data_IF_483216109760
#
_entry.id   IF_483216109760
#
_cell.length_a   1.000
_cell.length_b   1.000
_cell.length_c   1.000
_cell.angle_alpha   90.00
_cell.angle_beta   90.00
_cell.angle_gamma   90.00
#
_symmetry.space_group_name_H-M   'P 1'
#
loop_
_entity.id
_entity.type
_entity.pdbx_description
1 polymer ?
#
# COMPACT_ATOMS: atom_id res chain seq x y z
N UNK A 1 4.23 2.23 -1.66
CA UNK A 1 3.21 3.12 -1.87
C UNK A 1 2.86 3.06 -3.81
N UNK A 2 1.73 2.93 -4.16
CA UNK A 2 0.67 2.92 -5.44
C UNK A 2 0.96 1.31 -5.98
N UNK A 3 1.05 0.90 -5.68
CA UNK A 3 1.48 -0.60 -6.09
C UNK A 3 2.36 -1.10 -6.69
N UNK A 4 2.38 -2.68 -6.99
CA UNK A 4 3.46 -3.08 -7.95
C UNK A 4 2.71 -2.33 -9.47
N UNK A 5 4.26 -1.39 -10.07
CA UNK A 5 3.91 -1.06 -11.59
C UNK A 5 3.57 -1.77 -12.59
N UNK A 6 2.29 -1.36 -12.89
CA UNK A 6 1.77 -2.46 -14.37
C UNK A 6 1.75 -4.08 -13.46
N UNK A 7 1.38 -4.42 -12.55
CA UNK A 7 0.54 -5.21 -12.00
C UNK A 7 -0.75 -4.90 -11.07
N UNK A 8 -0.83 -3.89 -9.88
CA UNK A 8 -1.26 -4.13 -8.53
C UNK A 8 -1.10 -3.93 -7.37
N UNK A 9 -2.12 -4.64 -6.54
CA UNK A 9 -1.47 -4.88 -4.87
C UNK A 9 -2.13 -6.61 -4.89
N UNK A 10 -0.97 -6.71 -4.57
CA UNK A 10 -1.10 -8.06 -3.96
C UNK A 10 -1.94 -9.04 -2.84
N UNK A 11 -3.00 -9.22 -3.12
CA UNK A 11 -3.99 -9.44 -1.92
C UNK A 11 -4.43 -11.07 -1.40
N UNK A 12 -3.34 -11.69 -1.64
CA UNK A 12 -3.28 -13.49 -1.26
C UNK A 12 -1.60 -13.68 -1.01
N UNK A 13 -1.49 -15.03 -0.50
CA UNK A 13 -0.74 -15.26 -0.11
C UNK A 13 0.76 -15.24 -1.38
N UNK A 14 1.95 -14.98 -0.89
CA UNK A 14 2.88 -14.30 -1.51
C UNK A 14 4.72 -15.26 -1.49
N UNK A 15 5.17 -15.30 -2.39
CA UNK A 15 6.59 -16.08 -1.80
C UNK A 15 7.72 -14.90 -2.26
N UNK A 16 8.50 -14.98 -1.57
CA UNK A 16 9.90 -13.62 -2.07
C UNK A 16 10.95 -14.40 -2.38
N UNK A 17 11.54 -15.19 -3.68
CA UNK A 17 12.52 -15.26 -4.22
C UNK A 17 13.70 -14.12 -4.23
N UNK A 18 14.95 -14.80 -3.95
CA UNK A 18 16.25 -13.88 -4.06
C UNK A 18 16.86 -13.96 -5.42
N UNK A 19 16.64 -12.51 -6.03
CA UNK A 19 17.02 -12.22 -7.49
C UNK A 19 15.82 -12.13 -8.86
N UNK A 20 16.30 -12.45 -9.65
CA UNK A 20 15.28 -12.72 -10.75
C UNK A 20 14.58 -13.46 -10.82
N UNK A 21 13.35 -13.66 -11.93
CA UNK A 21 12.65 -14.71 -12.38
C UNK A 21 12.46 -14.15 -13.84
N UNK A 22 12.24 -15.34 -14.70
CA UNK A 22 11.96 -15.57 -16.04
C UNK A 22 10.79 -15.02 -16.49
N UNK A 23 10.78 -13.81 -17.22
CA UNK A 23 9.33 -13.57 -16.91
C UNK A 23 9.12 -12.02 -16.73
N UNK A 24 7.67 -11.36 -17.79
CA UNK A 24 7.10 -9.86 -17.53
C UNK A 24 6.34 -10.36 -16.08
N UNK A 25 5.88 -9.14 -15.16
CA UNK A 25 4.76 -9.04 -14.53
C UNK A 25 3.37 -9.72 -14.96
N UNK A 26 2.83 -10.41 -13.72
CA UNK A 26 1.48 -11.09 -14.53
C UNK A 26 1.75 -12.49 -15.10
N UNK A 27 2.83 -13.39 -15.53
CA UNK A 27 3.08 -14.35 -15.80
C UNK A 27 2.83 -15.38 -14.85
N UNK A 28 2.01 -16.49 -15.03
CA UNK A 28 1.79 -17.55 -14.40
C UNK A 28 3.74 -18.15 -14.19
N UNK A 29 3.96 -18.75 -13.37
CA UNK A 29 5.17 -19.57 -13.17
C UNK A 29 4.86 -20.64 -12.35
N UNK A 30 5.51 -21.97 -12.62
CA UNK A 30 5.40 -23.30 -11.90
C UNK A 30 6.76 -23.25 -10.76
N UNK A 31 6.65 -23.23 -9.73
CA UNK A 31 7.26 -23.38 -8.80
C UNK A 31 8.14 -24.93 -8.38
N UNK A 32 9.47 -25.29 -8.39
CA UNK A 32 9.24 -26.83 -8.73
C UNK A 32 10.55 -27.32 -7.21
N UNK A 33 10.53 -27.88 -6.45
CA UNK A 33 11.42 -28.14 -5.44
C UNK A 33 12.87 -28.57 -6.49
N UNK A 34 13.73 -28.04 -5.44
CA UNK A 34 15.29 -28.51 -6.60
C UNK A 34 15.68 -29.90 -6.47
N UNK A 35 16.22 -29.79 -7.97
CA UNK A 35 16.39 -31.24 -7.90
C UNK A 35 18.22 -31.51 -7.65
N UNK A 36 19.21 -30.34 -7.35
CA UNK A 36 20.51 -30.04 -7.13
C UNK A 36 20.42 -30.16 -5.60
N UNK A 37 21.55 -31.13 -5.29
CA UNK A 37 21.97 -31.40 -3.82
C UNK A 37 21.72 -30.12 -2.86
N UNK A 38 21.22 -29.78 -1.82
CA UNK A 38 20.99 -28.50 -1.07
C UNK A 38 22.09 -28.91 0.33
N UNK A 39 23.00 -28.82 -0.08
CA UNK A 39 24.37 -29.55 0.47
C UNK A 39 25.48 -27.94 1.09
N UNK A 40 25.06 -27.12 0.41
CA UNK A 40 26.28 -25.73 0.56
C UNK A 40 25.78 -24.77 1.64
N UNK A 41 26.47 -23.95 2.24
CA UNK A 41 26.11 -23.69 2.85
C UNK A 41 25.67 -22.43 2.78
N UNK A 42 25.71 -21.86 1.55
CA UNK A 42 25.21 -20.71 1.24
C UNK A 42 23.36 -21.01 1.26
N UNK A 43 23.10 -22.34 0.62
CA UNK A 43 21.34 -22.94 0.83
C UNK A 43 21.23 -23.04 1.99
N UNK A 44 21.58 -23.64 2.76
CA UNK A 44 21.29 -23.80 4.30
C UNK A 44 21.10 -22.91 5.04
N UNK A 45 21.34 -21.45 4.64
CA UNK A 45 21.39 -20.40 5.54
C UNK A 45 20.04 -20.52 5.96
N UNK A 46 19.88 -20.12 7.08
CA UNK A 46 18.27 -19.60 8.03
C UNK A 46 18.08 -17.99 7.81
N UNK A 47 17.22 -17.37 7.02
CA UNK A 47 17.04 -16.06 5.87
C UNK A 47 16.20 -15.61 7.72
N UNK A 48 16.88 -14.40 8.00
CA UNK A 48 15.51 -13.67 9.07
C UNK A 48 15.90 -12.24 8.47
N UNK A 49 14.90 -11.55 7.84
CA UNK A 49 15.06 -10.30 7.41
C UNK A 49 15.01 -8.94 8.60
N UNK A 50 15.29 -8.35 8.26
CA UNK A 50 15.34 -7.08 9.46
C UNK A 50 14.83 -5.81 8.92
N UNK A 51 14.15 -5.55 7.10
CA UNK A 51 13.45 -4.42 6.45
C UNK A 51 13.43 -5.02 5.15
N UNK A 52 12.13 -4.68 4.58
CA UNK A 52 11.23 -4.52 3.38
C UNK A 52 11.40 -3.36 3.01
N UNK A 53 11.54 -3.06 1.73
CA UNK A 53 11.84 -1.36 0.73
C UNK A 53 10.30 -2.21 0.30
N UNK A 54 8.85 -0.65 0.79
CA UNK A 54 7.77 -0.55 0.33
C UNK A 54 7.24 0.20 -0.48
N UNK A 55 8.47 1.29 -0.40
CA UNK A 55 8.60 2.41 -1.11
C UNK A 55 7.94 2.69 -2.37
N UNK A 56 7.38 3.61 -3.58
CA UNK A 56 7.14 3.20 -4.89
C UNK A 56 8.10 2.96 -5.58
N UNK A 57 7.60 2.60 -6.60
CA UNK A 57 8.30 2.09 -7.64
C UNK A 57 8.30 2.98 -9.09
N UNK A 58 7.43 4.15 -8.75
CA UNK A 58 7.59 4.67 -9.86
C UNK A 58 8.03 6.08 -9.23
N UNK A 59 8.93 6.41 -10.70
CA UNK A 59 9.79 6.53 -10.62
C UNK A 59 10.74 6.94 -8.99
N UNK A 60 11.46 7.67 -8.56
CA UNK A 60 12.33 7.72 -7.09
C UNK A 60 11.16 7.60 -6.02
N UNK A 61 11.38 6.52 -5.41
CA UNK A 61 10.85 6.19 -4.37
C UNK A 61 11.40 6.50 -2.68
N UNK A 62 10.81 8.05 -2.59
CA UNK A 62 11.00 8.33 -1.12
C UNK A 62 10.42 8.15 0.66
N UNK A 63 9.30 7.86 0.36
CA UNK A 63 8.77 7.53 2.30
C UNK A 63 8.31 5.72 1.65
N UNK A 64 8.60 5.01 3.07
CA UNK A 64 8.25 3.77 3.19
C UNK A 64 6.71 3.56 3.06
N UNK A 65 5.73 4.62 3.93
CA UNK A 65 4.22 4.34 4.17
C UNK A 65 3.95 5.73 4.22
N UNK A 66 2.61 5.89 4.05
CA UNK A 66 1.78 6.81 3.48
C UNK A 66 1.53 7.34 4.46
N UNK A 67 1.56 7.12 5.64
CA UNK A 67 1.90 8.33 6.87
C UNK A 67 3.17 9.14 7.00
N UNK A 68 4.13 9.05 6.87
CA UNK A 68 5.74 9.13 6.93
C UNK A 68 5.42 10.33 5.87
N UNK A 69 4.80 10.00 4.51
CA UNK A 69 4.76 10.77 3.28
C UNK A 69 3.56 12.06 3.51
N UNK A 70 2.57 12.00 4.58
CA UNK A 70 1.93 12.72 4.83
C UNK A 70 2.36 13.73 6.29
N UNK A 71 3.18 13.06 7.08
CA UNK A 71 4.04 13.84 8.01
C UNK A 71 4.85 14.82 8.07
N UNK A 72 5.92 14.53 6.19
CA UNK A 72 6.43 15.43 5.97
C UNK A 72 6.02 16.38 5.04
N UNK A 73 4.97 15.96 4.24
CA UNK A 73 4.51 17.50 3.51
C UNK A 73 3.01 18.39 4.67
N UNK A 74 2.38 17.88 5.29
CA UNK A 74 1.93 18.53 6.10
C UNK A 74 0.76 18.99 5.50
N UNK A 75 -0.58 19.67 6.04
CA UNK A 75 -1.67 19.80 5.03
C UNK A 75 -1.54 20.71 3.93
N UNK A 76 -1.55 19.92 2.70
CA UNK A 76 -1.43 20.53 1.40
C UNK A 76 -3.06 20.99 1.44
N UNK A 77 -3.05 22.20 0.20
CA UNK A 77 -4.33 22.89 0.20
C UNK A 77 -5.57 22.18 -0.76
N UNK A 78 -5.18 20.81 -1.41
CA UNK A 78 -6.00 20.02 -1.60
C UNK A 78 -7.01 19.44 -0.45
N UNK A 79 -6.02 18.96 0.66
CA UNK A 79 -6.57 18.42 1.96
C UNK A 79 -7.17 19.63 2.44
N UNK A 80 -6.65 21.16 2.88
CA UNK A 80 -7.88 21.76 3.32
C UNK A 80 -9.20 22.53 2.89
N UNK A 81 -8.93 21.88 1.66
CA UNK A 81 -10.42 22.25 0.60
C UNK A 81 -11.19 21.61 0.68
N UNK A 82 -10.72 19.83 0.97
CA UNK A 82 -11.97 19.03 1.21
C UNK A 82 -12.04 18.70 2.71
N UNK A 83 -11.32 19.23 3.83
CA UNK A 83 -11.75 19.60 4.62
C UNK A 83 -12.99 20.80 5.00
N UNK A 84 -13.14 21.53 4.37
CA UNK A 84 -13.43 22.66 3.96
C UNK A 84 -15.18 22.26 3.76
N UNK A 85 -15.12 21.62 3.27
CA UNK A 85 -16.20 20.87 2.10
C UNK A 85 -16.85 19.92 2.75
N UNK A 86 -16.17 19.05 3.57
CA UNK A 86 -16.65 18.09 5.13
C UNK A 86 -17.70 19.24 6.11
N UNK A 87 -16.32 20.06 6.72
CA UNK A 87 -17.29 20.83 7.48
C UNK A 87 -18.63 21.55 7.18
N UNK A 88 -18.65 22.02 6.23
CA UNK A 88 -19.71 22.73 4.91
C UNK A 88 -21.11 21.22 5.23
N UNK A 89 -20.18 20.37 4.39
CA UNK A 89 -21.53 19.20 4.62
C UNK A 89 -21.87 18.57 5.89
N UNK A 90 -21.58 18.96 7.49
CA UNK A 90 -21.76 18.07 8.75
C UNK A 90 -22.51 19.60 8.79
N UNK A 91 -22.63 20.65 8.70
CA UNK A 91 -23.57 21.91 8.90
C UNK A 91 -24.26 21.97 8.67
N UNK A 92 -25.10 21.54 7.33
CA UNK A 92 -26.03 21.53 6.09
C UNK A 92 -26.54 19.83 6.75
N UNK A 93 -26.01 18.52 6.90
CA UNK A 93 -26.71 17.51 7.95
C UNK A 93 -27.56 18.12 9.17
N UNK A 94 -26.86 18.76 10.01
CA UNK A 94 -26.84 18.91 11.34
C UNK A 94 -28.03 19.85 11.32
N UNK A 95 -28.33 20.86 10.25
CA UNK A 95 -28.96 21.75 9.83
C UNK A 95 -30.79 20.93 9.80
N UNK A 96 -30.42 20.20 8.76
CA UNK A 96 -31.35 19.13 8.25
C UNK A 96 -32.11 18.16 9.53
N UNK A 97 -31.26 17.45 9.95
CA UNK A 97 -31.57 16.94 11.28
C UNK A 97 -32.54 17.78 12.46
N UNK A 98 -31.77 19.31 12.77
CA UNK A 98 -32.96 19.98 13.35
C UNK A 98 -34.20 20.11 12.78
N UNK A 99 -34.14 20.84 11.31
CA UNK A 99 -35.42 20.92 11.02
C UNK A 99 -36.83 19.89 10.75
N UNK A 100 -35.97 18.54 10.66
CA UNK A 100 -36.86 16.97 11.03
C UNK A 100 -37.20 16.66 12.15
N UNK A 101 -36.43 17.19 13.16
CA UNK A 101 -36.59 17.12 14.89
C UNK A 101 -37.91 18.03 15.14
N UNK A 102 -37.70 19.04 14.86
CA UNK A 102 -39.00 20.39 15.11
C UNK A 102 -40.30 20.17 13.87
N UNK A 103 -40.32 19.10 12.77
CA UNK A 103 -41.61 18.86 12.53
C UNK A 103 -42.39 17.97 12.62
N UNK A 104 -41.54 17.12 13.93
CA UNK A 104 -42.06 16.21 14.31
C UNK A 104 -42.51 16.07 16.01
N UNK A 105 -42.76 17.56 16.47
CA UNK A 105 -42.61 17.89 17.69
C UNK A 105 -44.19 18.97 17.41
#
# INVERSE_FOLDING_TARGET
>A
MGGFVGYGTVRNDYVMLKGSVSGPRRRVMTLRRPMAPQTSRQLKEKIVLKFIDTSSKIGHGRFQTKKEKNQWFGPLKKDRIRREERLRKERAARAVERKAKTAKK
#
